data_IF_355172230755
#
_entry.id   IF_355172230755
#
_cell.length_a   1.000
_cell.length_b   1.000
_cell.length_c   1.000
_cell.angle_alpha   90.00
_cell.angle_beta   90.00
_cell.angle_gamma   90.00
#
_symmetry.space_group_name_H-M   'P 1'
#
loop_
_entity.id
_entity.type
_entity.pdbx_description
1 polymer ?
#
# COMPACT_ATOMS: atom_id res chain seq x y z
N UNK A 1 2.71 -13.85 -10.28
CA UNK A 1 2.83 -13.30 -11.18
C UNK A 1 3.86 -12.38 -10.67
N UNK A 2 4.61 -12.37 -11.78
CA UNK A 2 5.68 -12.29 -11.89
C UNK A 2 6.46 -11.16 -12.24
N UNK A 3 7.11 -10.44 -11.13
CA UNK A 3 7.81 -9.37 -11.29
C UNK A 3 9.25 -9.14 -11.35
N UNK A 4 9.73 -8.84 -11.98
CA UNK A 4 11.52 -8.56 -12.53
C UNK A 4 11.73 -7.32 -11.61
N UNK A 5 12.51 -7.47 -10.41
CA UNK A 5 13.33 -6.25 -9.46
C UNK A 5 14.57 -6.78 -9.98
N UNK A 6 15.41 -5.49 -10.42
CA UNK A 6 16.96 -5.71 -10.42
C UNK A 6 17.41 -6.90 -10.87
N UNK A 7 16.85 -7.46 -12.12
CA UNK A 7 16.93 -8.50 -13.30
C UNK A 7 16.69 -9.80 -12.81
N UNK A 8 15.55 -10.15 -11.20
CA UNK A 8 15.65 -10.95 -10.82
C UNK A 8 14.03 -11.55 -10.81
N UNK A 9 13.83 -12.43 -11.52
CA UNK A 9 12.34 -12.61 -11.43
C UNK A 9 11.76 -12.99 -9.81
N UNK A 10 11.12 -11.97 -9.55
CA UNK A 10 11.19 -12.05 -8.21
C UNK A 10 9.40 -12.68 -8.07
N UNK A 11 8.99 -13.85 -7.70
CA UNK A 11 7.78 -14.59 -7.57
C UNK A 11 7.31 -13.90 -6.50
N UNK A 12 6.62 -12.86 -6.76
CA UNK A 12 5.58 -12.29 -5.32
C UNK A 12 4.61 -13.21 -4.86
N UNK A 13 4.05 -14.15 -5.86
CA UNK A 13 2.96 -15.07 -5.30
C UNK A 13 3.53 -15.97 -4.13
N UNK A 14 4.50 -16.05 -3.52
CA UNK A 14 4.95 -16.42 -2.35
C UNK A 14 5.27 -15.67 -1.24
N UNK A 15 4.56 -14.37 -1.46
CA UNK A 15 4.75 -13.27 -0.12
C UNK A 15 3.49 -13.20 0.48
N UNK A 16 3.55 -13.45 2.02
CA UNK A 16 1.89 -13.12 2.47
C UNK A 16 1.73 -11.66 2.11
N UNK A 17 0.18 -12.16 2.72
CA UNK A 17 -0.50 -10.32 2.36
C UNK A 17 -0.13 -9.45 3.10
N UNK A 18 -0.11 -8.55 2.37
CA UNK A 18 0.94 -7.24 3.17
C UNK A 18 -0.47 -6.88 3.95
N UNK A 19 0.02 -6.06 5.51
CA UNK A 19 -0.66 -5.48 6.37
C UNK A 19 -0.83 -4.22 6.96
N UNK A 20 -1.28 -3.61 7.44
CA UNK A 20 -1.66 -2.43 8.01
C UNK A 20 -1.69 -1.96 9.56
N UNK A 21 -0.86 -1.46 9.81
CA UNK A 21 -1.20 -1.02 11.67
C UNK A 21 -1.47 -0.19 11.77
N UNK A 22 -2.26 1.30 11.07
CA UNK A 22 -2.18 2.39 11.32
C UNK A 22 -3.17 2.57 12.28
N UNK A 23 -4.17 1.39 13.07
CA UNK A 23 -4.93 1.38 13.93
C UNK A 23 -4.75 0.51 15.20
N UNK A 24 -3.29 0.50 15.40
CA UNK A 24 -2.59 -0.08 16.54
C UNK A 24 -2.56 -1.53 16.37
N UNK A 25 -3.07 -2.32 15.56
CA UNK A 25 -3.55 -3.68 15.49
C UNK A 25 -3.37 -3.92 13.61
N UNK A 26 -2.52 -4.67 13.68
CA UNK A 26 -1.90 -5.34 11.61
C UNK A 26 -3.28 -5.94 11.12
N UNK A 27 -3.81 -4.75 10.28
CA UNK A 27 -5.04 -5.73 9.63
C UNK A 27 -4.57 -6.06 7.81
N UNK A 28 -4.92 -6.85 7.65
CA UNK A 28 -4.51 -7.80 5.95
C UNK A 28 -5.02 -6.42 5.34
N UNK A 29 -4.06 -6.19 4.45
CA UNK A 29 -4.48 -4.97 3.55
C UNK A 29 -5.23 -5.83 1.90
N UNK A 30 -6.17 -5.34 1.26
CA UNK A 30 -7.18 -5.70 0.28
C UNK A 30 -6.30 -5.24 -1.04
N UNK A 31 -6.60 -6.36 -1.86
CA UNK A 31 -6.27 -6.43 -3.42
C UNK A 31 -6.85 -5.01 -4.08
N UNK A 32 -6.22 -4.09 -5.07
CA UNK A 32 -6.76 -2.88 -5.41
C UNK A 32 -6.14 -2.80 -7.16
N UNK A 33 -6.72 -2.70 -7.90
CA UNK A 33 -6.63 -2.40 -9.77
C UNK A 33 -5.61 -3.77 -9.73
N UNK A 34 -4.71 -3.07 -10.94
CA UNK A 34 -3.97 -4.11 -11.61
C UNK A 34 -2.87 -4.65 -10.40
N UNK A 35 -2.89 -5.68 -9.67
CA UNK A 35 -2.01 -6.13 -8.82
C UNK A 35 -1.16 -4.86 -7.79
N UNK A 36 -2.13 -3.83 -7.42
CA UNK A 36 -1.54 -2.88 -6.16
C UNK A 36 -2.58 -3.31 -5.25
N UNK A 37 -2.59 -2.24 -4.21
CA UNK A 37 -3.14 -3.00 -2.41
C UNK A 37 -3.66 -1.38 -1.97
N UNK A 38 -4.74 -1.91 -1.27
CA UNK A 38 -5.56 -0.77 -0.54
C UNK A 38 -5.07 -1.51 1.32
N UNK A 39 -5.06 0.04 1.73
CA UNK A 39 -5.00 -0.10 3.24
C UNK A 39 -6.16 -0.68 3.95
N UNK A 40 -6.34 -1.91 5.04
CA UNK A 40 -7.25 -2.21 5.32
C UNK A 40 -8.11 -1.05 6.07
N UNK A 41 -6.96 -0.52 7.06
CA UNK A 41 -6.82 0.29 8.36
C UNK A 41 -7.30 1.94 7.65
N UNK A 42 -6.98 2.17 6.31
CA UNK A 42 -7.17 3.80 5.87
C UNK A 42 -8.22 3.58 4.93
N UNK A 43 -9.40 3.16 4.82
CA UNK A 43 -10.19 3.47 3.66
C UNK A 43 -11.59 4.26 4.31
N UNK A 44 -12.33 5.30 3.48
CA UNK A 44 -13.11 6.22 3.34
C UNK A 44 -14.60 5.48 3.60
N UNK A 45 -14.76 4.10 3.18
CA UNK A 45 -15.90 3.65 2.77
C UNK A 45 -16.27 1.82 3.42
N UNK A 46 -15.07 1.56 3.23
CA UNK A 46 -15.19 -0.55 3.42
C UNK A 46 -14.53 -0.52 4.51
N UNK A 47 -14.11 0.39 5.45
CA UNK A 47 -13.65 -0.23 6.86
C UNK A 47 -14.36 -0.42 8.14
N UNK A 48 -13.96 -1.61 8.45
CA UNK A 48 -14.96 -1.93 10.38
C UNK A 48 -14.18 -0.64 11.05
N UNK A 49 -13.22 -0.28 10.58
CA UNK A 49 -12.88 1.32 11.01
C UNK A 49 -12.45 2.38 10.02
N UNK A 50 -13.89 3.42 9.68
CA UNK A 50 -13.44 4.25 8.76
C UNK A 50 -12.59 5.63 9.73
N UNK A 51 -11.94 6.10 8.63
CA UNK A 51 -11.02 6.80 8.70
C UNK A 51 -11.77 8.21 9.32
N UNK A 52 -10.36 8.72 10.07
CA UNK A 52 -11.22 10.15 11.09
C UNK A 52 -11.94 11.12 9.87
N UNK A 53 -12.71 12.23 9.96
CA UNK A 53 -13.46 13.34 9.52
C UNK A 53 -11.99 14.10 8.87
N UNK A 54 -11.82 14.45 8.07
CA UNK A 54 -11.01 15.74 7.93
C UNK A 54 -11.14 17.03 8.21
N UNK A 55 -9.96 17.33 9.13
CA UNK A 55 -10.38 19.00 9.33
C UNK A 55 -10.39 20.00 8.23
N UNK A 56 -9.84 19.55 6.97
CA UNK A 56 -9.43 20.63 5.43
C UNK A 56 -10.54 21.24 5.16
N UNK A 57 -12.04 19.74 5.12
CA UNK A 57 -13.00 19.43 4.39
C UNK A 57 -14.21 19.16 4.93
N UNK A 58 -14.76 19.99 5.52
CA UNK A 58 -16.19 19.81 6.20
C UNK A 58 -16.99 18.42 5.64
N UNK A 59 -17.25 17.86 6.38
CA UNK A 59 -18.40 16.44 5.43
C UNK A 59 -17.31 15.39 5.08
N UNK A 60 -16.33 16.12 4.91
CA UNK A 60 -15.43 14.64 4.48
C UNK A 60 -14.58 13.96 5.34
N UNK A 61 -14.07 12.40 4.74
CA UNK A 61 -13.22 11.68 5.52
C UNK A 61 -12.06 12.04 4.81
N UNK A 62 -10.65 12.02 5.73
CA UNK A 62 -9.43 12.00 5.59
C UNK A 62 -9.34 10.55 4.28
N UNK A 63 -8.99 10.73 3.12
CA UNK A 63 -9.22 9.86 1.92
C UNK A 63 -8.15 8.51 2.27
N UNK A 64 -8.14 7.82 1.93
CA UNK A 64 -7.55 6.14 1.89
C UNK A 64 -6.51 5.90 1.56
N UNK A 65 -5.72 5.04 1.77
CA UNK A 65 -4.40 4.91 1.30
C UNK A 65 -4.59 3.71 0.38
N UNK A 66 -3.54 3.93 -1.02
CA UNK A 66 -3.56 2.49 -1.79
C UNK A 66 -2.14 3.38 -2.38
N UNK A 67 -1.58 1.83 -3.15
CA UNK A 67 -0.30 1.94 -4.07
C UNK A 67 -0.66 0.95 -4.90
N UNK A 68 -0.14 1.65 -6.45
CA UNK A 68 -0.15 0.98 -7.32
C UNK A 68 0.50 -0.24 -7.32
N UNK A 69 0.87 -1.75 -8.28
CA UNK A 69 1.70 -2.64 -8.52
C UNK A 69 3.07 -2.44 -8.50
N UNK A 70 3.59 -0.94 -9.22
CA UNK A 70 4.94 -0.75 -9.52
C UNK A 70 5.17 0.26 -8.38
N UNK A 71 4.56 1.16 -7.55
CA UNK A 71 4.91 1.45 -6.15
C UNK A 71 5.00 0.26 -5.00
N UNK A 72 4.53 -1.17 -5.26
CA UNK A 72 4.51 -2.26 -4.83
C UNK A 72 5.58 -2.66 -4.54
N UNK A 73 6.30 -2.99 -5.85
CA UNK A 73 7.05 -3.03 -6.55
C UNK A 73 8.24 -2.45 -5.72
N UNK A 74 8.72 -0.91 -5.85
CA UNK A 74 9.94 -0.21 -5.02
C UNK A 74 9.74 -0.53 -3.94
N UNK A 75 9.03 -0.82 -3.20
CA UNK A 75 8.94 -1.29 -1.70
C UNK A 75 9.77 -2.14 -1.27
N UNK A 76 9.11 -3.85 -2.42
CA UNK A 76 10.16 -4.58 -2.71
C UNK A 76 11.14 -4.49 -2.89
N UNK A 77 11.75 -3.98 -3.82
CA UNK A 77 12.90 -3.80 -4.43
C UNK A 77 14.06 -3.04 -3.07
N UNK A 78 13.15 -1.84 -2.31
CA UNK A 78 13.84 -1.51 -1.27
C UNK A 78 14.77 -2.31 0.01
N UNK A 79 12.80 -3.10 0.02
CA UNK A 79 13.34 -4.14 1.56
C UNK A 79 14.31 -5.12 1.46
N UNK A 80 14.10 -5.67 0.09
CA UNK A 80 15.33 -6.58 -0.50
C UNK A 80 16.57 -6.17 -0.30
N UNK A 81 17.10 -4.72 -0.72
CA UNK A 81 18.05 -4.57 -0.16
C UNK A 81 18.70 -3.84 1.12
N UNK A 82 17.66 -3.87 1.71
CA UNK A 82 17.53 -3.89 3.68
C UNK A 82 17.70 -5.17 3.79
N UNK A 83 17.96 -6.26 3.30
CA UNK A 83 18.12 -7.78 3.72
C UNK A 83 16.55 -8.16 4.41
N UNK A 84 15.24 -7.34 4.31
CA UNK A 84 13.82 -7.92 4.80
C UNK A 84 14.15 -9.80 4.30
N UNK A 85 13.30 -10.21 5.27
CA UNK A 85 12.78 -11.78 5.50
C UNK A 85 11.38 -11.38 4.86
N UNK A 86 11.05 -11.80 3.64
CA UNK A 86 9.63 -11.96 2.86
C UNK A 86 8.91 -12.85 3.34
N UNK A 87 9.36 -14.37 3.86
CA UNK A 87 8.30 -15.01 4.55
C UNK A 87 7.84 -14.48 6.13
N UNK A 88 7.80 -13.14 6.19
CA UNK A 88 6.63 -12.14 7.16
C UNK A 88 6.15 -11.54 6.45
N UNK A 89 4.94 -10.92 6.65
CA UNK A 89 4.10 -9.95 6.22
C UNK A 89 4.48 -8.38 6.48
N UNK A 90 4.67 -7.96 4.79
CA UNK A 90 5.32 -6.52 5.09
C UNK A 90 3.95 -5.71 6.01
N UNK A 91 4.22 -4.51 6.96
CA UNK A 91 3.43 -3.75 7.23
C UNK A 91 3.65 -2.59 6.30
N UNK A 92 2.71 -2.33 5.65
CA UNK A 92 2.54 -1.07 4.52
C UNK A 92 2.35 0.24 5.64
N UNK A 93 2.17 0.73 7.07
CA UNK A 93 2.08 1.61 7.20
C UNK A 93 2.88 3.07 7.22
N UNK A 94 4.06 2.60 6.88
CA UNK A 94 5.13 3.59 6.64
C UNK A 94 5.57 4.11 5.13
N UNK A 95 4.85 2.69 4.38
CA UNK A 95 5.35 2.46 2.57
C UNK A 95 4.04 3.00 1.61
N UNK A 96 3.19 3.10 2.64
CA UNK A 96 2.01 3.63 1.31
C UNK A 96 2.38 4.71 0.26
N UNK A 97 2.42 5.02 -0.35
CA UNK A 97 2.53 6.69 -1.22
C UNK A 97 1.93 7.80 -0.25
N UNK A 98 2.82 8.38 -0.08
CA UNK A 98 2.45 9.79 1.00
C UNK A 98 1.12 10.41 -0.17
N UNK A 99 0.26 10.84 0.64
CA UNK A 99 -0.74 11.57 -0.12
C UNK A 99 -0.62 12.22 -0.99
N UNK A 100 -0.96 12.38 -2.11
CA UNK A 100 -0.66 13.73 -3.48
C UNK A 100 0.25 13.34 -3.99
N UNK A 101 0.91 12.41 -4.68
CA UNK A 101 1.73 12.25 -5.37
C UNK A 101 1.61 11.61 -6.45
N UNK A 102 0.04 11.50 -7.24
CA UNK A 102 -0.64 11.19 -7.89
C UNK A 102 0.44 12.13 -9.20
N UNK A 103 1.52 11.86 -9.94
CA UNK A 103 1.80 12.58 -10.94
C UNK A 103 1.24 12.44 -12.36
N UNK A 104 0.16 12.50 -12.28
CA UNK A 104 -0.50 12.22 -13.14
C UNK A 104 -1.04 14.24 -13.45
N UNK A 105 0.06 14.87 -14.00
CA UNK A 105 -0.33 16.19 -14.08
C UNK A 105 -0.21 15.56 -15.66
N UNK A 106 -0.95 15.42 -16.65
CA UNK A 106 -1.06 15.87 -17.53
C UNK A 106 -0.83 17.26 -18.35
N UNK A 107 0.31 17.99 -18.39
CA UNK A 107 0.58 18.92 -19.05
C UNK A 107 0.01 18.78 -20.78
N UNK A 108 -1.05 19.96 -20.36
CA UNK A 108 -1.56 19.65 -22.03
C UNK A 108 -1.10 20.98 -22.87
#
# INVERSE_FOLDING_TARGET
>A
MDVVINGIDMDISGIPIPVCSCTGTPQQCYRWGCGGWQSACCTTQVSMYPLPMSTKRRGARIAGRKMSQGAFKKVLEKLAAEGYNFANPIDLRTHWAKHGTNKFVTIR
#
